data_IF_010208282063
#
_entry.id   IF_010208282063
#
_cell.length_a   1.000
_cell.length_b   1.000
_cell.length_c   1.000
_cell.angle_alpha   90.00
_cell.angle_beta   90.00
_cell.angle_gamma   90.00
#
_symmetry.space_group_name_H-M   'P 1'
#
loop_
_entity.id
_entity.type
_entity.pdbx_description
1 polymer ?
#
# COMPACT_ATOMS: atom_id res chain seq x y z
N UNK A 1 -6.47 16.92 -10.07
CA UNK A 1 -7.79 17.15 -9.38
C UNK A 1 -8.25 15.95 -9.18
N UNK A 2 -8.79 15.52 -8.40
CA UNK A 2 -9.43 13.44 -8.15
C UNK A 2 -10.92 13.48 -7.88
N UNK A 3 -11.68 12.83 -8.44
CA UNK A 3 -12.85 12.64 -8.40
C UNK A 3 -13.13 11.33 -7.74
N UNK A 4 -14.35 11.47 -6.73
CA UNK A 4 -15.06 11.03 -5.92
C UNK A 4 -16.33 10.64 -6.34
N UNK A 5 -16.57 8.66 -5.94
CA UNK A 5 -18.72 8.77 -5.65
C UNK A 5 -18.52 8.83 -4.42
N UNK A 6 -19.67 9.35 -3.88
CA UNK A 6 -19.83 8.86 -2.32
C UNK A 6 -20.75 8.06 -1.92
N UNK A 7 -20.71 6.62 -1.68
CA UNK A 7 -21.33 5.53 -1.22
C UNK A 7 -22.31 5.52 -1.09
N UNK A 8 -23.01 6.67 0.10
CA UNK A 8 -23.96 6.97 0.53
C UNK A 8 -24.95 7.59 -0.47
N UNK A 9 -24.45 8.35 -1.18
CA UNK A 9 -25.77 9.21 -2.01
C UNK A 9 -25.33 9.31 -3.26
N UNK A 10 -24.72 8.34 -3.73
CA UNK A 10 -23.70 8.19 -5.07
C UNK A 10 -23.65 9.02 -5.55
N UNK A 11 -23.19 10.55 -5.42
CA UNK A 11 -22.91 11.91 -6.02
C UNK A 11 -21.77 11.63 -6.10
N UNK A 12 -21.16 12.15 -7.12
CA UNK A 12 -19.80 12.09 -8.14
C UNK A 12 -19.39 13.26 -8.18
N UNK A 13 -18.04 13.84 -7.60
CA UNK A 13 -17.67 15.00 -7.70
C UNK A 13 -15.81 15.31 -7.41
N UNK A 14 -15.87 16.19 -8.32
CA UNK A 14 -14.43 16.09 -7.95
C UNK A 14 -13.77 17.30 -6.45
N UNK A 15 -12.19 17.13 -6.31
CA UNK A 15 -11.24 17.72 -5.13
C UNK A 15 -10.49 17.87 -5.52
N UNK A 16 -9.90 18.93 -5.02
CA UNK A 16 -8.74 19.52 -5.35
C UNK A 16 -7.60 18.61 -4.75
N UNK A 17 -6.24 18.71 -5.43
CA UNK A 17 -5.19 17.66 -4.75
C UNK A 17 -4.52 18.37 -3.54
N UNK A 18 -4.08 17.53 -2.52
CA UNK A 18 -3.51 17.66 -1.61
C UNK A 18 -5.03 17.62 -0.53
N UNK A 19 -6.20 17.72 -0.76
CA UNK A 19 -7.18 17.45 0.34
C UNK A 19 -6.94 16.18 0.82
N UNK A 20 -6.55 16.33 2.45
CA UNK A 20 -6.91 15.14 3.24
C UNK A 20 -7.42 14.51 3.31
N UNK A 21 -8.83 15.62 3.63
CA UNK A 21 -10.00 14.78 4.40
C UNK A 21 -11.43 15.65 2.95
N UNK A 22 -11.20 14.49 2.21
CA UNK A 22 -12.78 15.19 0.84
C UNK A 22 -14.22 15.27 1.90
N UNK A 23 -14.96 15.99 1.51
CA UNK A 23 -16.40 16.06 2.30
C UNK A 23 -17.09 16.32 0.94
N UNK A 24 -18.27 15.21 1.04
CA UNK A 24 -19.63 15.06 -0.14
C UNK A 24 -19.81 16.08 -0.09
N UNK A 25 -20.29 17.07 -1.19
CA UNK A 25 -20.93 18.10 -1.30
C UNK A 25 -22.05 18.09 -1.20
N UNK A 26 -22.35 16.96 -1.17
CA UNK A 26 -24.62 16.69 -1.25
C UNK A 26 -24.50 16.04 0.44
N UNK A 27 -24.04 15.20 0.36
CA UNK A 27 -24.64 14.62 1.68
C UNK A 27 -23.48 15.12 3.06
N UNK A 28 -22.84 15.30 2.46
CA UNK A 28 -21.36 15.74 3.75
C UNK A 28 -20.52 14.50 4.17
N UNK A 29 -20.86 13.07 3.72
CA UNK A 29 -20.18 12.20 4.10
C UNK A 29 -18.55 12.35 3.86
N UNK A 30 -17.72 11.79 4.83
CA UNK A 30 -16.49 12.05 4.89
C UNK A 30 -16.16 10.41 4.87
N UNK A 31 -14.45 10.34 4.71
CA UNK A 31 -13.73 8.84 5.20
C UNK A 31 -14.16 7.59 4.01
N UNK A 32 -14.30 6.59 4.52
CA UNK A 32 -14.66 5.32 3.80
C UNK A 32 -15.74 5.23 3.35
N UNK A 33 -16.71 6.52 3.23
CA UNK A 33 -18.14 6.97 2.42
C UNK A 33 -17.55 7.21 1.52
N UNK A 34 -16.33 7.78 1.08
CA UNK A 34 -15.98 8.35 -0.29
C UNK A 34 -14.99 7.14 -0.84
N UNK A 35 -15.63 7.05 -2.19
CA UNK A 35 -14.33 6.16 -3.09
C UNK A 35 -13.97 7.05 -4.16
N UNK A 36 -12.35 7.00 -4.46
CA UNK A 36 -11.70 7.56 -5.42
C UNK A 36 -12.66 7.08 -7.10
N UNK A 37 -12.53 7.70 -7.64
CA UNK A 37 -12.91 6.77 -8.90
C UNK A 37 -11.49 7.46 -9.75
N UNK A 38 -10.86 5.45 -10.06
CA UNK A 38 -9.72 5.26 -9.99
C UNK A 38 -10.18 5.41 -11.78
N UNK A 39 -10.00 6.58 -12.47
CA UNK A 39 -9.81 5.93 -14.06
C UNK A 39 -9.06 4.45 -14.55
N UNK A 40 -9.84 3.95 -14.98
CA UNK A 40 -8.77 2.34 -15.21
C UNK A 40 -8.05 2.80 -16.01
N UNK A 41 -6.66 2.41 -16.02
CA UNK A 41 -6.08 2.59 -16.96
C UNK A 41 -5.93 1.65 -18.13
N UNK A 42 -6.22 2.36 -19.05
CA UNK A 42 -6.41 1.19 -20.18
C UNK A 42 -5.13 0.89 -21.08
N UNK A 43 -5.01 -0.28 -20.61
CA UNK A 43 -3.90 -0.82 -21.65
C UNK A 43 -4.07 -1.53 -22.80
N UNK A 44 -3.09 -1.82 -23.87
CA UNK A 44 -3.30 -2.60 -25.21
C UNK A 44 -4.16 -3.68 -25.50
N UNK A 45 -4.16 -4.36 -23.82
CA UNK A 45 -5.02 -5.60 -23.28
C UNK A 45 -6.56 -5.46 -22.83
N UNK A 46 -6.97 -4.05 -22.37
CA UNK A 46 -7.66 -4.12 -21.95
C UNK A 46 -9.10 -4.99 -22.75
N UNK A 47 -10.04 -5.34 -21.99
CA UNK A 47 -11.32 -6.49 -22.28
C UNK A 47 -10.88 -7.79 -23.38
N UNK A 48 -9.57 -7.88 -23.75
CA UNK A 48 -8.83 -9.48 -24.27
C UNK A 48 -8.96 -10.30 -23.23
N UNK A 49 -8.80 -11.51 -23.80
CA UNK A 49 -8.67 -12.54 -23.00
C UNK A 49 -6.94 -12.62 -22.70
N UNK A 50 -6.02 -11.50 -22.99
CA UNK A 50 -4.57 -12.10 -22.91
C UNK A 50 -4.98 -11.06 -21.69
N UNK A 51 -5.67 -9.64 -21.40
CA UNK A 51 -5.65 -9.24 -19.91
C UNK A 51 -5.66 -10.19 -18.63
N UNK A 52 -7.09 -10.87 -19.11
CA UNK A 52 -7.65 -12.09 -17.68
C UNK A 52 -6.50 -12.99 -17.78
N UNK A 53 -5.75 -13.44 -18.83
CA UNK A 53 -4.19 -13.95 -18.55
C UNK A 53 -3.14 -13.66 -17.76
N UNK A 54 -3.07 -12.62 -18.04
CA UNK A 54 -1.96 -11.42 -17.54
C UNK A 54 -2.58 -11.14 -15.67
N UNK A 55 -3.97 -11.10 -15.32
CA UNK A 55 -4.18 -10.97 -14.43
C UNK A 55 -4.28 -12.62 -13.38
N UNK A 56 -4.19 -13.48 -14.25
CA UNK A 56 -4.49 -14.85 -13.54
C UNK A 56 -2.81 -15.06 -13.33
N UNK A 57 -1.51 -14.72 -14.55
CA UNK A 57 -0.48 -15.12 -14.22
C UNK A 57 0.29 -14.09 -12.60
N UNK A 58 -0.25 -13.00 -12.84
CA UNK A 58 0.10 -12.29 -11.39
C UNK A 58 -0.39 -13.01 -10.37
N UNK A 59 -1.50 -13.05 -9.81
CA UNK A 59 -1.86 -13.97 -8.98
C UNK A 59 -1.66 -14.85 -8.65
N UNK A 60 -0.98 -15.94 -9.33
CA UNK A 60 -0.39 -16.84 -9.18
C UNK A 60 1.01 -16.78 -8.94
N UNK A 61 1.18 -16.08 -9.40
CA UNK A 61 3.21 -15.83 -9.37
C UNK A 61 3.11 -15.36 -7.53
N UNK A 62 1.92 -14.03 -7.26
CA UNK A 62 2.32 -13.62 -6.13
C UNK A 62 1.99 -14.67 -4.86
N UNK A 63 0.83 -15.59 -4.95
CA UNK A 63 0.73 -16.60 -4.42
C UNK A 63 2.13 -17.43 -4.23
N UNK A 64 2.52 -18.12 -5.37
CA UNK A 64 3.67 -18.49 -5.58
C UNK A 64 5.11 -18.07 -4.70
N UNK A 65 4.97 -16.97 -4.55
CA UNK A 65 5.74 -16.37 -3.67
C UNK A 65 5.81 -16.39 -2.36
N UNK A 66 4.89 -16.10 -1.92
CA UNK A 66 4.79 -16.31 -0.49
C UNK A 66 3.94 -18.33 0.11
N UNK A 67 4.00 -18.22 -1.11
CA UNK A 67 4.01 -20.11 -0.63
C UNK A 67 5.18 -20.34 -0.16
N UNK A 68 6.14 -19.84 -1.17
CA UNK A 68 7.82 -20.93 -0.57
C UNK A 68 7.98 -20.07 0.47
N UNK A 69 7.57 -18.62 0.72
CA UNK A 69 8.81 -18.13 1.91
C UNK A 69 8.53 -18.93 3.18
N UNK A 70 6.91 -19.74 2.90
CA UNK A 70 6.21 -19.96 4.29
C UNK A 70 6.83 -21.84 4.44
N UNK A 71 7.45 -22.30 3.06
CA UNK A 71 8.02 -23.73 2.48
C UNK A 71 9.65 -23.63 3.23
N UNK A 72 10.01 -22.57 2.99
CA UNK A 72 11.51 -22.08 3.01
C UNK A 72 11.72 -22.26 4.87
N UNK A 73 10.31 -21.44 5.46
CA UNK A 73 11.04 -21.90 7.08
C UNK A 73 10.41 -22.67 7.83
N UNK A 74 9.83 -23.83 6.56
CA UNK A 74 9.19 -25.10 7.22
C UNK A 74 10.79 -25.76 7.32
N UNK A 75 11.11 -26.00 6.24
CA UNK A 75 12.17 -26.71 5.45
C UNK A 75 13.76 -25.91 6.74
N UNK A 76 14.25 -25.03 7.15
CA UNK A 76 14.82 -24.61 7.64
C UNK A 76 14.46 -24.96 9.44
N UNK A 77 13.55 -25.33 9.79
CA UNK A 77 12.97 -25.67 11.27
C UNK A 77 13.81 -27.18 11.67
N UNK A 78 13.50 -27.82 10.04
CA UNK A 78 13.50 -29.24 9.87
C UNK A 78 15.45 -29.99 9.45
N UNK A 79 15.83 -28.63 9.62
CA UNK A 79 17.37 -28.53 9.44
C UNK A 79 17.91 -29.00 8.12
N UNK A 80 16.93 -28.62 6.87
CA UNK A 80 17.62 -28.18 5.38
C UNK A 80 17.83 -27.57 4.81
N UNK A 81 18.81 -26.16 5.52
CA UNK A 81 19.24 -25.28 4.97
C UNK A 81 19.13 -25.20 3.29
N UNK A 82 19.85 -25.69 2.15
CA UNK A 82 19.37 -26.16 1.34
C UNK A 82 18.34 -25.91 1.13
N UNK A 83 17.59 -26.98 1.41
CA UNK A 83 16.03 -26.86 0.65
C UNK A 83 15.27 -25.55 0.92
N UNK A 84 15.73 -24.60 2.05
CA UNK A 84 14.97 -23.51 2.65
C UNK A 84 15.83 -22.49 1.75
N UNK A 85 16.76 -22.33 1.95
CA UNK A 85 17.70 -21.38 0.52
C UNK A 85 17.24 -21.29 -0.90
N UNK A 86 17.14 -22.89 -1.17
CA UNK A 86 16.35 -22.40 -2.53
C UNK A 86 14.73 -22.35 -3.18
N UNK A 87 13.71 -22.52 -1.85
CA UNK A 87 12.63 -21.90 -1.80
C UNK A 87 12.80 -19.93 -2.04
N UNK A 88 13.71 -19.64 -1.15
CA UNK A 88 13.46 -18.32 -0.50
C UNK A 88 14.31 -17.59 -2.24
N UNK A 89 15.48 -18.47 -3.03
CA UNK A 89 16.01 -17.78 -4.20
C UNK A 89 14.84 -18.22 -5.11
N UNK A 90 13.51 -18.76 -5.07
CA UNK A 90 12.86 -19.31 -6.41
C UNK A 90 11.56 -17.93 -5.62
N UNK A 91 11.38 -17.97 -4.62
CA UNK A 91 10.59 -16.86 -4.03
C UNK A 91 11.08 -15.53 -4.59
N UNK A 92 12.04 -15.35 -4.37
CA UNK A 92 12.29 -14.40 -5.24
C UNK A 92 12.39 -14.44 -6.89
N UNK A 93 12.26 -15.42 -7.82
CA UNK A 93 12.04 -15.36 -9.23
C UNK A 93 10.86 -14.91 -9.01
N UNK A 94 9.75 -15.51 -8.68
CA UNK A 94 8.63 -15.05 -9.07
C UNK A 94 7.79 -13.93 -8.49
N UNK A 95 8.38 -13.39 -7.40
CA UNK A 95 8.57 -11.88 -7.26
C UNK A 95 8.75 -11.00 -8.58
N UNK A 96 9.92 -11.34 -9.08
CA UNK A 96 9.86 -10.75 -10.91
C UNK A 96 9.42 -11.00 -11.58
N UNK A 97 8.84 -12.42 -11.78
CA UNK A 97 7.79 -12.80 -12.81
C UNK A 97 6.36 -12.18 -12.48
N UNK A 98 6.10 -12.03 -11.47
CA UNK A 98 4.64 -11.32 -10.60
C UNK A 98 5.00 -9.71 -11.83
N UNK A 99 5.79 -9.38 -11.50
CA UNK A 99 6.35 -7.43 -11.65
C UNK A 99 6.32 -7.58 -13.12
N UNK A 100 6.35 -8.39 -13.79
CA UNK A 100 6.36 -8.34 -15.28
C UNK A 100 4.83 -8.37 -15.77
N UNK A 101 4.18 -9.16 -14.97
CA UNK A 101 3.01 -9.06 -15.51
C UNK A 101 1.86 -7.94 -14.90
N UNK A 102 2.20 -7.65 -13.97
CA UNK A 102 1.79 -6.28 -13.32
C UNK A 102 2.67 -4.76 -13.79
N UNK A 103 3.42 -4.69 -14.32
CA UNK A 103 3.66 -3.92 -15.50
C UNK A 103 2.65 -3.62 -16.25
N UNK A 104 2.83 -4.89 -17.68
CA UNK A 104 1.81 -4.99 -18.40
C UNK A 104 0.42 -4.81 -17.99
N UNK A 105 -0.10 -5.05 -17.28
CA UNK A 105 -1.36 -4.66 -16.48
C UNK A 105 -1.42 -2.54 -16.16
N UNK A 106 -0.22 -2.18 -16.48
CA UNK A 106 -0.14 -0.68 -15.74
C UNK A 106 0.08 -0.76 -14.52
N UNK A 107 -0.03 -1.73 -13.84
CA UNK A 107 -0.45 -1.39 -11.84
C UNK A 107 0.90 -0.91 -11.23
N UNK A 108 1.81 -0.56 -11.95
CA UNK A 108 3.03 0.02 -11.48
C UNK A 108 3.17 1.59 -12.13
N UNK A 109 2.72 2.53 -11.14
CA UNK A 109 2.58 3.73 -11.54
C UNK A 109 3.76 4.53 -10.87
N UNK A 110 3.76 6.33 -10.67
CA UNK A 110 4.93 6.38 -9.50
C UNK A 110 4.70 6.68 -8.25
N UNK A 111 5.14 7.38 -7.53
CA UNK A 111 5.01 6.89 -6.15
C UNK A 111 3.91 7.66 -5.66
N UNK A 112 3.32 8.96 -5.98
CA UNK A 112 1.63 9.20 -5.48
C UNK A 112 0.42 8.30 -5.98
N UNK A 113 0.57 7.74 -7.30
CA UNK A 113 -0.33 7.09 -8.09
C UNK A 113 -0.21 5.66 -7.45
N UNK A 114 1.20 4.97 -6.86
CA UNK A 114 1.07 3.89 -5.87
C UNK A 114 0.64 4.10 -4.71
N UNK A 115 0.86 5.29 -3.95
CA UNK A 115 0.26 5.53 -2.39
C UNK A 115 -1.30 5.10 -2.97
N UNK A 116 -1.54 6.12 -4.06
CA UNK A 116 -3.39 6.25 -4.07
C UNK A 116 -3.88 4.73 -4.24
N UNK A 117 -3.05 3.83 -4.75
CA UNK A 117 -3.47 2.38 -5.39
C UNK A 117 -3.96 1.81 -4.15
N UNK A 118 -2.58 1.71 -3.63
CA UNK A 118 -2.77 1.19 -1.80
C UNK A 118 -3.46 1.58 -0.82
N UNK A 119 -3.81 2.67 -0.89
CA UNK A 119 -4.35 2.96 0.33
C UNK A 119 -6.04 2.88 -0.34
N UNK A 120 -5.99 2.85 -1.96
CA UNK A 120 -7.90 2.39 -2.07
C UNK A 120 -7.94 0.75 -1.88
N UNK A 121 -6.56 0.09 -2.42
CA UNK A 121 -6.67 -1.72 -1.94
C UNK A 121 -7.33 -1.47 -0.50
N UNK A 122 -6.17 -1.01 0.36
CA UNK A 122 -6.36 -1.50 2.12
C UNK A 122 -8.05 -1.04 2.49
N UNK A 123 -8.62 0.30 1.68
CA UNK A 123 -9.96 0.60 1.85
C UNK A 123 -10.91 -0.21 1.55
N UNK A 124 -11.10 -1.22 0.48
CA UNK A 124 -11.49 -2.05 0.08
C UNK A 124 -11.64 -3.58 0.81
N UNK A 125 -10.17 -3.63 1.04
CA UNK A 125 -10.26 -4.59 2.35
C UNK A 125 -11.09 -4.58 3.50
N UNK A 126 -10.74 -3.21 3.95
CA UNK A 126 -11.43 -3.17 5.29
C UNK A 126 -12.70 -2.97 5.40
N UNK A 127 -13.43 -2.24 4.57
CA UNK A 127 -14.95 -1.93 3.91
C UNK A 127 -15.61 -2.52 3.66
N UNK A 128 -15.08 -3.52 2.95
CA UNK A 128 -15.97 -4.21 1.74
C UNK A 128 -15.68 -6.34 1.91
N UNK A 129 -14.52 -6.24 1.64
CA UNK A 129 -14.00 -7.56 1.25
C UNK A 129 -13.42 -8.51 3.30
N UNK A 130 -13.46 -8.32 3.84
CA UNK A 130 -13.34 -8.68 5.52
C UNK A 130 -14.10 -8.63 6.16
N UNK A 131 -15.35 -7.58 5.76
CA UNK A 131 -16.55 -7.11 6.45
C UNK A 131 -17.48 -8.37 6.03
N UNK A 132 -17.92 -8.23 4.71
CA UNK A 132 -18.20 -9.48 4.16
C UNK A 132 -17.89 -11.06 4.44
N UNK A 133 -16.51 -11.26 4.67
CA UNK A 133 -16.11 -12.38 4.86
C UNK A 133 -16.30 -12.93 6.16
N UNK A 134 -16.32 -12.11 7.31
CA UNK A 134 -16.22 -12.00 8.93
C UNK A 134 -17.64 -12.48 9.15
N UNK A 135 -18.87 -11.96 8.21
CA UNK A 135 -20.35 -12.05 8.60
C UNK A 135 -20.48 -13.17 7.36
N UNK A 136 -19.96 -13.60 6.92
CA UNK A 136 -20.56 -15.16 6.16
C UNK A 136 -19.67 -16.27 7.19
N UNK A 137 -18.30 -15.97 7.47
CA UNK A 137 -18.33 -17.04 8.49
C UNK A 137 -19.02 -17.11 9.51
N UNK A 138 -19.51 -16.27 10.06
CA UNK A 138 -20.58 -16.03 11.13
C UNK A 138 -21.29 -17.20 10.56
N UNK A 139 -22.16 -16.80 9.75
CA UNK A 139 -23.63 -17.40 9.48
C UNK A 139 -22.85 -19.16 8.93
N UNK A 140 -22.08 -19.63 9.20
CA UNK A 140 -21.47 -20.86 8.16
C UNK A 140 -21.13 -21.58 10.16
N UNK A 141 -20.64 -20.69 11.23
CA UNK A 141 -20.16 -21.31 12.42
C UNK A 141 -18.90 -21.27 12.63
N UNK A 142 -17.82 -20.62 11.83
CA UNK A 142 -16.69 -20.57 12.01
C UNK A 142 -16.60 -19.34 13.01
N UNK A 143 -16.72 -18.95 14.01
CA UNK A 143 -16.47 -17.72 14.72
C UNK A 143 -15.20 -17.30 14.90
N UNK A 144 -14.33 -18.07 15.10
CA UNK A 144 -12.72 -18.08 15.58
C UNK A 144 -12.22 -17.48 14.20
N UNK A 145 -12.60 -17.38 12.91
CA UNK A 145 -12.05 -17.12 11.52
C UNK A 145 -12.97 -16.15 11.42
N UNK A 146 -14.02 -15.33 11.92
CA UNK A 146 -14.93 -14.38 11.42
C UNK A 146 -14.03 -13.28 12.32
N UNK A 147 -13.74 -13.82 13.87
CA UNK A 147 -13.05 -12.98 14.54
C UNK A 147 -11.72 -12.52 13.60
N UNK A 148 -10.72 -13.79 13.18
CA UNK A 148 -9.95 -13.31 12.75
C UNK A 148 -9.66 -12.16 11.32
N UNK A 149 -10.94 -12.04 11.01
CA UNK A 149 -11.03 -11.14 9.50
C UNK A 149 -11.35 -10.08 10.24
N UNK A 150 -12.42 -10.06 10.86
CA UNK A 150 -12.77 -8.55 11.92
C UNK A 150 -11.12 -7.78 12.48
N UNK A 151 -10.11 -8.75 12.94
CA UNK A 151 -8.89 -7.98 13.21
C UNK A 151 -7.98 -7.45 12.59
N UNK A 152 -8.05 -8.53 11.59
CA UNK A 152 -7.22 -8.13 10.33
C UNK A 152 -7.58 -6.83 9.77
N UNK A 153 -9.30 -6.53 9.19
CA UNK A 153 -10.00 -5.31 8.89
C UNK A 153 -9.11 -4.50 10.00
N UNK A 154 -8.81 -4.29 10.78
CA UNK A 154 -8.60 -3.27 11.65
C UNK A 154 -7.04 -2.61 11.36
N UNK A 155 -6.49 -3.59 11.25
CA UNK A 155 -5.01 -3.93 10.52
C UNK A 155 -4.86 -2.79 9.54
N UNK A 156 -5.62 -3.32 8.37
CA UNK A 156 -6.25 -2.69 6.86
C UNK A 156 -6.40 -1.38 7.11
N UNK A 157 -7.50 -0.78 8.18
CA UNK A 157 -7.83 0.48 8.33
C UNK A 157 -6.44 1.07 8.46
N UNK A 158 -5.46 0.91 9.53
CA UNK A 158 -4.10 1.47 9.69
C UNK A 158 -3.33 1.88 8.56
N UNK A 159 -3.23 0.76 8.06
CA UNK A 159 -2.38 0.78 6.53
C UNK A 159 -2.99 2.05 5.53
N UNK A 160 -4.33 1.92 5.21
CA UNK A 160 -4.78 3.15 4.83
C UNK A 160 -4.80 4.22 4.76
N UNK A 161 -4.64 4.88 6.62
CA UNK A 161 -5.27 5.66 7.31
C UNK A 161 -3.14 6.25 6.82
N UNK A 162 -1.93 5.14 6.79
CA UNK A 162 -0.74 5.73 6.69
C UNK A 162 -0.57 6.04 5.08
N UNK A 163 -1.09 5.38 4.28
CA UNK A 163 -0.64 5.44 2.59
C UNK A 163 -1.67 6.72 2.15
N UNK A 164 -2.53 7.08 3.23
CA UNK A 164 -3.27 8.68 2.56
C UNK A 164 -2.51 9.40 3.54
N UNK A 165 -1.75 9.40 4.55
CA UNK A 165 -0.71 10.43 5.25
C UNK A 165 0.30 10.43 4.06
N UNK A 166 0.86 9.73 3.72
CA UNK A 166 2.09 9.58 2.90
C UNK A 166 1.52 10.20 1.30
N UNK A 167 0.58 10.31 0.92
CA UNK A 167 -0.06 10.33 0.07
C UNK A 167 0.33 11.77 -0.20
N UNK A 168 -0.56 12.19 0.60
CA UNK A 168 -0.65 13.88 1.14
C UNK A 168 0.22 14.65 1.36
N UNK A 169 1.99 13.78 1.87
CA UNK A 169 2.65 14.69 1.98
C UNK A 169 3.81 14.33 0.64
N UNK A 170 3.76 13.79 -0.21
CA UNK A 170 4.38 13.59 -1.37
C UNK A 170 3.39 15.13 -2.73
N UNK A 171 2.36 14.73 -2.26
CA UNK A 171 1.55 15.99 -3.26
C UNK A 171 1.68 17.25 -3.02
N UNK A 172 1.86 17.31 -1.28
CA UNK A 172 2.35 18.55 -0.65
C UNK A 172 3.60 19.33 -1.04
N UNK A 173 4.71 18.20 -1.28
CA UNK A 173 6.05 18.43 -0.90
C UNK A 173 6.46 18.79 0.18
N UNK A 174 6.15 18.24 0.94
CA UNK A 174 6.09 18.07 2.42
C UNK A 174 6.86 16.97 3.05
N UNK A 175 6.98 15.71 2.21
CA UNK A 175 8.15 14.70 2.96
C UNK A 175 9.09 15.06 3.64
N UNK A 176 9.66 15.89 3.58
CA UNK A 176 10.84 16.59 4.31
C UNK A 176 10.73 17.96 4.67
N UNK A 177 9.64 18.00 5.52
CA UNK A 177 9.51 19.40 5.57
C UNK A 177 8.44 19.52 6.77
N UNK A 178 9.05 19.98 7.83
CA UNK A 178 7.85 20.53 9.27
C UNK A 178 7.47 22.04 9.03
N UNK A 179 6.21 22.16 10.11
CA UNK A 179 5.95 23.13 10.57
C UNK A 179 6.77 23.74 11.60
N UNK A 180 7.86 22.97 12.37
CA UNK A 180 8.78 23.24 13.54
C UNK A 180 10.33 22.64 13.26
N UNK A 181 11.30 23.01 13.82
CA UNK A 181 12.40 22.36 14.15
C UNK A 181 12.13 20.58 14.83
N UNK A 182 12.43 19.85 14.17
CA UNK A 182 12.61 18.59 14.15
C UNK A 182 14.17 18.27 13.74
N UNK A 183 14.26 16.55 14.52
CA UNK A 183 15.81 15.83 14.16
C UNK A 183 15.18 15.42 13.57
N UNK A 184 16.28 15.20 12.12
CA UNK A 184 16.02 14.47 10.82
C UNK A 184 17.43 13.97 11.05
N UNK A 185 17.48 12.21 10.17
CA UNK A 185 18.13 11.63 10.64
C UNK A 185 18.62 10.70 9.45
N UNK A 186 20.09 10.80 9.29
CA UNK A 186 20.55 10.29 7.85
C UNK A 186 20.48 9.00 8.20
N UNK A 187 19.58 7.73 7.80
CA UNK A 187 19.86 6.61 7.31
C UNK A 187 21.42 6.17 6.97
N UNK A 188 22.01 6.40 6.08
CA UNK A 188 23.08 5.88 6.03
C UNK A 188 24.35 6.33 7.32
N UNK A 189 24.53 7.40 7.39
CA UNK A 189 25.78 7.55 8.56
C UNK A 189 25.33 8.07 10.03
N UNK A 190 23.72 8.09 10.03
CA UNK A 190 23.33 8.50 11.37
C UNK A 190 23.48 9.67 11.95
N UNK A 191 24.12 11.03 11.09
CA UNK A 191 23.76 12.47 11.46
C UNK A 191 22.79 12.96 11.70
N UNK A 192 22.58 13.30 12.84
CA UNK A 192 21.34 13.97 12.84
C UNK A 192 21.39 15.88 12.30
N UNK A 193 20.38 16.03 11.82
CA UNK A 193 20.26 17.58 11.37
C UNK A 193 19.01 18.06 12.33
N UNK A 194 19.22 19.38 12.98
CA UNK A 194 17.92 20.29 13.80
C UNK A 194 17.25 20.99 12.63
N UNK A 195 16.18 20.94 12.53
CA UNK A 195 15.55 22.20 11.22
C UNK A 195 14.13 21.82 10.94
N UNK A 196 13.44 22.84 10.24
CA UNK A 196 11.88 22.57 9.66
C UNK A 196 12.18 21.91 8.67
N UNK A 197 13.44 21.74 7.57
CA UNK A 197 13.71 21.11 5.97
C UNK A 197 15.16 20.21 6.52
N UNK A 198 14.68 19.02 6.29
CA UNK A 198 15.91 17.90 6.00
C UNK A 198 16.88 18.61 5.26
N UNK A 199 18.73 18.52 5.41
CA UNK A 199 19.20 19.05 4.33
C UNK A 199 19.10 18.13 2.75
N UNK A 200 19.74 19.37 1.94
CA UNK A 200 19.82 18.42 0.39
C UNK A 200 21.24 17.58 0.58
N UNK A 201 22.25 17.44 1.16
CA UNK A 201 22.90 16.91 1.48
C UNK A 201 23.46 16.94 2.98
N UNK A 202 23.96 15.95 2.79
CA UNK A 202 24.41 14.90 4.22
C UNK A 202 25.55 15.79 4.49
N UNK A 203 26.05 16.46 5.43
CA UNK A 203 27.03 17.30 5.60
C UNK A 203 28.29 16.58 5.80
N UNK A 204 28.77 15.04 6.57
CA UNK A 204 28.79 13.91 6.54
C UNK A 204 29.89 13.22 5.80
N UNK A 205 28.26 12.59 5.22
CA UNK A 205 28.84 11.40 4.20
C UNK A 205 28.27 11.78 2.66
N UNK A 206 27.71 12.85 2.25
CA UNK A 206 27.18 13.50 1.14
C UNK A 206 26.26 12.87 0.50
N UNK A 207 25.64 11.59 1.14
CA UNK A 207 24.23 11.05 0.73
C UNK A 207 23.07 12.73 0.02
N UNK A 208 22.56 12.77 -0.37
CA UNK A 208 21.15 13.36 -0.81
C UNK A 208 19.94 13.13 0.10
N UNK A 209 19.27 14.40 0.29
CA UNK A 209 18.20 14.68 0.96
C UNK A 209 17.34 13.32 1.39
N UNK A 210 17.09 12.43 0.10
CA UNK A 210 16.50 11.35 0.11
C UNK A 210 16.51 10.25 1.36
N UNK A 211 17.89 10.28 2.00
CA UNK A 211 18.10 9.25 2.97
C UNK A 211 18.20 10.10 4.23
N UNK A 212 17.57 11.07 4.72
CA UNK A 212 16.55 11.62 5.43
C UNK A 212 15.51 10.92 5.80
N UNK A 213 15.41 11.11 7.09
CA UNK A 213 14.14 10.52 7.65
C UNK A 213 13.90 11.17 9.15
N UNK A 214 12.66 11.26 9.28
CA UNK A 214 12.25 11.99 10.82
C UNK A 214 13.12 10.84 11.95
N UNK A 215 13.00 11.02 12.76
CA UNK A 215 13.89 10.94 14.45
C UNK A 215 12.77 9.67 14.64
N UNK A 216 12.83 8.71 14.83
CA UNK A 216 12.12 7.99 15.78
C UNK A 216 12.54 8.25 17.17
N UNK A 217 11.66 8.27 18.25
CA UNK A 217 11.85 8.82 19.04
C UNK A 217 10.55 7.70 20.30
N UNK A 218 10.24 6.29 19.51
CA UNK A 218 9.14 6.00 20.26
C UNK A 218 10.07 4.19 20.71
N UNK A 219 10.76 3.99 21.19
CA UNK A 219 11.98 2.91 21.09
C UNK A 219 11.80 2.89 22.82
#
# INVERSE_FOLDING_TARGET
>A
MKKYTCKICKATFEVEDGVIEPVCPVCKATGGALEVVMEDKKTKYTGTQTEKNLEAAFAGESQARNKYTYFASVAKKEGYEQISALFLKTADNEKEHAKLWFKELGGIGNTAENLLSAAEGENYEWTDMYATFAKEAKEEGFVEIAALFEAVAKIEKTHEERYRKLLAAVEAGTVFTRDSEIAWVCSNCGHHHYGENAPELCPVCKHPKAYFEEEATNF
#
